data_IF_709235097549
#
_entry.id   IF_709235097549
#
_cell.length_a   1.000
_cell.length_b   1.000
_cell.length_c   1.000
_cell.angle_alpha   90.00
_cell.angle_beta   90.00
_cell.angle_gamma   90.00
#
_symmetry.space_group_name_H-M   'P 1'
#
loop_
_entity.id
_entity.type
_entity.pdbx_description
1 polymer ?
#
# COMPACT_ATOMS: atom_id res chain seq x y z
N UNK A 1 56.04 13.25 -4.06
CA UNK A 1 55.66 12.02 -2.90
C UNK A 1 53.88 12.12 -3.43
N UNK A 2 53.27 12.42 -4.39
CA UNK A 2 52.01 10.81 -3.87
C UNK A 2 51.01 11.58 -2.59
N UNK A 3 49.35 12.01 -3.50
CA UNK A 3 48.34 11.33 -4.05
C UNK A 3 47.73 10.37 -2.50
N UNK A 4 46.35 10.78 -2.96
CA UNK A 4 45.46 10.22 -2.32
C UNK A 4 43.80 10.98 -2.11
N UNK A 5 43.09 11.41 -3.21
CA UNK A 5 42.20 10.95 -4.04
C UNK A 5 41.12 9.92 -3.06
N UNK A 6 39.84 10.92 -2.43
CA UNK A 6 38.85 10.10 -2.63
C UNK A 6 38.15 11.05 -2.18
N UNK A 7 36.79 11.59 -2.99
CA UNK A 7 36.37 10.65 -4.12
C UNK A 7 34.84 10.91 -3.56
N UNK A 8 33.67 11.81 -4.30
CA UNK A 8 32.66 12.58 -4.20
C UNK A 8 31.70 11.07 -3.73
N UNK A 9 31.21 11.01 -2.68
CA UNK A 9 30.66 10.38 -2.29
C UNK A 9 29.01 11.07 -2.42
N UNK A 10 28.56 10.65 -3.41
CA UNK A 10 27.29 10.13 -4.25
C UNK A 10 26.07 10.45 -3.22
N UNK A 11 25.58 11.63 -3.46
CA UNK A 11 24.16 12.01 -2.97
C UNK A 11 23.27 10.63 -3.72
N UNK A 12 22.88 9.60 -2.95
CA UNK A 12 22.18 8.19 -2.43
C UNK A 12 20.04 9.41 -3.22
N UNK A 13 20.32 9.39 -4.72
CA UNK A 13 19.04 10.03 -4.75
C UNK A 13 17.86 9.41 -3.70
N UNK A 14 17.33 10.05 -3.18
CA UNK A 14 16.04 10.32 -2.57
C UNK A 14 15.27 9.69 -4.12
N UNK A 15 14.64 8.37 -4.55
CA UNK A 15 13.82 8.14 -5.35
C UNK A 15 12.37 8.24 -4.15
N UNK A 16 12.40 10.04 -4.05
CA UNK A 16 11.04 10.28 -3.96
C UNK A 16 10.27 9.68 -5.01
N UNK A 17 9.59 8.77 -4.62
CA UNK A 17 8.16 7.98 -5.29
C UNK A 17 7.23 9.11 -5.08
N UNK A 18 6.66 9.89 -6.74
CA UNK A 18 6.23 10.14 -6.79
C UNK A 18 5.31 11.01 -5.73
N UNK A 19 4.81 11.78 -5.06
CA UNK A 19 3.78 12.54 -3.98
C UNK A 19 2.34 12.41 -4.65
N UNK A 20 2.01 10.56 -4.90
CA UNK A 20 0.93 10.56 -4.63
C UNK A 20 0.31 10.77 -3.24
N UNK A 21 -0.34 11.82 -3.11
CA UNK A 21 -0.88 12.24 -1.86
C UNK A 21 -1.84 10.73 -1.34
N UNK A 22 -1.51 10.01 -0.49
CA UNK A 22 -2.88 8.88 -0.19
C UNK A 22 -3.17 9.22 1.25
N UNK A 23 -4.47 9.28 0.71
CA UNK A 23 -5.43 9.05 1.98
C UNK A 23 -5.91 8.01 2.51
N UNK A 24 -5.73 7.66 3.86
CA UNK A 24 -6.93 6.81 4.39
C UNK A 24 -8.03 7.29 4.83
N UNK A 25 -8.95 6.24 4.55
CA UNK A 25 -10.69 6.42 4.95
C UNK A 25 -10.45 6.14 6.38
N UNK A 26 -11.72 6.51 6.83
CA UNK A 26 -12.24 6.17 8.07
C UNK A 26 -13.16 5.02 8.33
N UNK A 27 -13.00 4.42 9.67
CA UNK A 27 -13.53 3.26 9.85
C UNK A 27 -15.03 3.24 8.98
N UNK A 28 -15.75 4.05 9.28
CA UNK A 28 -17.40 4.47 8.68
C UNK A 28 -17.70 4.76 6.98
N UNK A 29 -16.39 4.34 6.59
CA UNK A 29 -16.52 4.72 5.39
C UNK A 29 -16.93 3.53 4.11
N UNK A 30 -17.84 3.78 3.50
CA UNK A 30 -18.91 3.24 2.56
C UNK A 30 -18.55 3.25 0.74
N UNK A 31 -18.81 2.61 0.09
CA UNK A 31 -18.72 2.82 -0.99
C UNK A 31 -17.43 1.85 -1.62
N UNK A 32 -16.83 1.53 -1.03
CA UNK A 32 -15.43 0.88 -1.30
C UNK A 32 -15.69 0.11 -2.43
N UNK A 33 -16.48 -0.73 -2.26
CA UNK A 33 -16.37 -1.97 -3.39
C UNK A 33 -15.67 -1.48 -4.80
N UNK A 34 -14.61 -2.29 -5.31
CA UNK A 34 -14.32 -2.14 -6.80
C UNK A 34 -13.69 -0.92 -6.50
N UNK A 35 -13.37 -0.56 -5.73
CA UNK A 35 -12.25 0.81 -5.52
C UNK A 35 -10.91 0.08 -6.03
N UNK A 36 -9.97 1.10 -6.57
CA UNK A 36 -8.58 0.65 -6.00
C UNK A 36 -8.03 1.36 -5.39
N UNK A 37 -6.65 0.70 -4.60
CA UNK A 37 -6.55 1.64 -3.21
C UNK A 37 -5.07 1.50 -3.43
N UNK A 38 -4.12 1.89 -2.67
CA UNK A 38 -2.56 1.06 -2.69
C UNK A 38 -2.43 0.79 -1.48
N UNK A 39 -1.69 -0.28 -1.38
CA UNK A 39 -0.89 -0.44 0.00
C UNK A 39 0.08 0.45 0.08
N UNK A 40 0.35 0.84 1.64
CA UNK A 40 1.33 1.45 2.05
C UNK A 40 2.20 0.63 2.27
N UNK A 41 2.28 -0.62 2.89
CA UNK A 41 3.04 -1.72 3.65
C UNK A 41 3.41 -2.88 2.96
N UNK A 42 4.97 -2.60 2.93
CA UNK A 42 5.74 -3.97 2.24
C UNK A 42 5.76 -5.17 2.90
N UNK A 43 4.76 -4.67 4.06
CA UNK A 43 4.30 -6.50 4.55
C UNK A 43 2.77 -6.47 5.23
N UNK A 44 1.83 -6.52 3.85
CA UNK A 44 0.50 -6.49 4.55
C UNK A 44 0.15 -7.78 5.02
N UNK A 45 -0.55 -7.02 6.28
CA UNK A 45 -1.01 -7.60 7.56
C UNK A 45 -2.71 -7.57 7.95
N UNK A 46 -3.47 -8.72 8.04
CA UNK A 46 -4.59 -7.94 8.83
C UNK A 46 -4.69 -7.60 10.01
N UNK A 47 -5.54 -7.17 10.99
CA UNK A 47 -5.64 -6.62 12.37
C UNK A 47 -4.99 -7.22 13.10
N UNK A 48 -5.51 -8.66 13.31
CA UNK A 48 -4.69 -9.70 14.15
C UNK A 48 -3.46 -9.98 13.79
N UNK A 49 -2.64 -9.35 12.70
CA UNK A 49 -1.22 -9.42 12.75
C UNK A 49 -0.77 -10.59 11.53
N UNK A 50 -1.77 -11.38 11.20
CA UNK A 50 -1.60 -12.50 9.65
C UNK A 50 -0.75 -11.92 8.77
N UNK A 51 0.26 -12.16 8.64
CA UNK A 51 0.58 -11.86 6.89
C UNK A 51 0.34 -11.92 6.00
N UNK A 52 -0.50 -11.48 4.95
CA UNK A 52 -0.91 -11.51 3.22
C UNK A 52 0.13 -11.78 2.70
N UNK A 53 0.91 -13.17 2.38
CA UNK A 53 1.86 -13.42 1.78
C UNK A 53 1.69 -13.59 -0.13
N UNK A 54 0.49 -13.49 -0.23
CA UNK A 54 -0.20 -13.14 -1.78
C UNK A 54 0.19 -12.05 -1.92
N UNK A 55 0.44 -10.32 -0.86
CA UNK A 55 0.23 -9.20 -1.09
C UNK A 55 1.64 -8.91 -1.15
N UNK A 56 2.65 -9.55 -0.57
CA UNK A 56 3.64 -9.23 -0.32
C UNK A 56 4.59 -8.52 -1.74
N UNK A 57 4.86 -7.37 -1.75
CA UNK A 57 5.37 -6.41 -3.25
C UNK A 57 4.33 -5.98 -3.60
N UNK A 58 3.12 -5.91 -3.59
CA UNK A 58 2.12 -5.60 -4.28
C UNK A 58 1.55 -4.23 -3.87
N UNK A 59 1.14 -3.13 -4.94
CA UNK A 59 1.55 -1.38 -4.23
C UNK A 59 0.01 -1.09 -4.43
N UNK A 60 -0.92 -1.72 -5.46
CA UNK A 60 -2.33 -1.78 -6.28
C UNK A 60 -3.17 -3.25 -6.05
N UNK A 61 -4.44 -2.35 -5.12
CA UNK A 61 -5.33 -3.56 -4.56
C UNK A 61 -6.49 -3.07 -5.29
N UNK A 62 -7.36 -3.74 -5.52
CA UNK A 62 -9.08 -3.55 -5.52
C UNK A 62 -9.48 -4.26 -4.22
N UNK A 63 -10.49 -2.91 -3.45
CA UNK A 63 -11.23 -3.57 -2.75
C UNK A 63 -12.67 -4.09 -3.09
N UNK A 64 -12.98 -5.21 -2.31
CA UNK A 64 -13.79 -6.57 -2.58
C UNK A 64 -15.31 -6.16 -1.48
N UNK A 65 -14.98 -5.25 -0.13
CA UNK A 65 -15.84 -5.10 0.51
C UNK A 65 -16.12 -3.48 0.55
N UNK A 66 -17.46 -3.65 1.10
CA UNK A 66 -17.62 -1.64 0.42
C UNK A 66 -17.80 -1.06 1.64
N UNK A 67 -17.53 -1.62 2.76
CA UNK A 67 -17.12 -1.35 3.91
C UNK A 67 -15.82 -2.05 4.98
N UNK A 68 -15.49 -1.15 5.77
CA UNK A 68 -14.26 -2.38 6.85
C UNK A 68 -15.32 -3.29 7.38
N UNK A 69 -14.66 -4.29 7.66
CA UNK A 69 -15.20 -5.22 8.90
C UNK A 69 -15.29 -5.14 10.54
N UNK A 70 -15.90 -6.08 11.35
CA UNK A 70 -15.88 -5.36 12.62
C UNK A 70 -14.44 -5.70 13.17
N UNK A 71 -13.44 -6.09 12.51
CA UNK A 71 -11.96 -6.49 12.92
C UNK A 71 -11.11 -5.38 11.71
N UNK A 72 -11.62 -4.26 11.71
CA UNK A 72 -11.48 -3.37 10.72
C UNK A 72 -10.43 -3.13 9.33
N UNK A 73 -10.64 -4.64 9.09
CA UNK A 73 -9.88 -5.48 7.91
C UNK A 73 -10.83 -5.35 6.80
N UNK A 74 -10.63 -4.90 5.06
CA UNK A 74 -10.75 -4.99 3.92
C UNK A 74 -10.03 -6.21 3.14
N UNK A 75 -11.13 -6.94 2.39
CA UNK A 75 -10.56 -8.00 1.33
C UNK A 75 -10.40 -7.31 0.28
N UNK A 76 -9.22 -7.69 -0.29
CA UNK A 76 -8.88 -6.87 -1.18
C UNK A 76 -7.69 -8.21 -2.34
N UNK A 77 -8.39 -7.80 -3.22
CA UNK A 77 -7.35 -8.68 -4.54
C UNK A 77 -6.16 -7.85 -5.21
N UNK A 78 -4.72 -8.26 -5.74
CA UNK A 78 -4.17 -7.63 -7.10
C UNK A 78 -4.97 -7.06 -7.77
N UNK A 79 -4.02 -5.48 -8.49
CA UNK A 79 -4.71 -5.59 -9.62
C UNK A 79 -4.49 -6.85 -10.59
N UNK A 80 -5.40 -7.26 -11.54
CA UNK A 80 -4.91 -8.33 -12.83
C UNK A 80 -5.28 -9.23 -11.57
N UNK A 81 -4.69 -9.66 -10.83
CA UNK A 81 -4.97 -10.79 -10.07
C UNK A 81 -5.94 -11.22 -8.76
N UNK A 82 -7.36 -11.41 -9.47
CA UNK A 82 -8.59 -11.61 -8.93
C UNK A 82 -9.13 -12.80 -8.40
N UNK A 83 -8.65 -13.66 -8.13
CA UNK A 83 -7.67 -15.17 -7.98
C UNK A 83 -7.18 -14.99 -6.87
N UNK A 84 -6.12 -14.32 -6.57
CA UNK A 84 -6.00 -13.74 -5.28
C UNK A 84 -6.30 -12.76 -4.14
N UNK A 85 -6.84 -13.32 -3.04
CA UNK A 85 -7.82 -12.84 -2.43
C UNK A 85 -6.86 -12.57 -0.90
N UNK A 86 -6.86 -11.10 -0.49
CA UNK A 86 -6.32 -10.90 0.83
C UNK A 86 -6.63 -9.88 2.15
N UNK A 87 -6.74 -10.02 2.85
CA UNK A 87 -7.45 -9.61 4.05
C UNK A 87 -6.61 -8.26 4.78
N UNK A 88 -6.63 -7.26 4.79
CA UNK A 88 -5.61 -6.21 5.05
C UNK A 88 -6.57 -5.42 6.18
N UNK A 89 -5.38 -4.69 7.25
CA UNK A 89 -6.25 -3.93 8.43
C UNK A 89 -6.16 -2.83 7.43
N UNK A 90 -7.22 -2.19 7.52
CA UNK A 90 -8.12 -1.16 6.41
C UNK A 90 -7.11 0.53 6.20
N UNK A 91 -6.37 1.15 7.38
CA UNK A 91 -5.00 1.64 7.78
C UNK A 91 -3.79 1.42 6.95
N UNK A 92 -3.66 0.02 6.12
CA UNK A 92 -2.58 0.20 4.99
C UNK A 92 -2.97 -0.01 4.13
N UNK A 93 -3.98 0.14 3.99
CA UNK A 93 -4.72 1.03 2.36
C UNK A 93 -5.13 2.63 2.57
N UNK A 94 -4.98 2.99 1.30
CA UNK A 94 -4.97 4.27 0.90
C UNK A 94 -5.98 4.89 -0.41
N UNK A 95 -6.35 5.87 -0.41
CA UNK A 95 -6.72 5.86 -1.99
C UNK A 95 -5.64 6.35 -2.51
N UNK A 96 -5.22 5.98 -4.14
CA UNK A 96 -4.75 7.59 -4.54
C UNK A 96 -5.35 8.69 -5.04
N UNK A 97 -4.90 10.12 -4.25
CA UNK A 97 -4.59 11.48 -4.59
C UNK A 97 -5.39 11.40 -6.20
N UNK A 98 -6.96 11.55 -6.90
CA UNK A 98 -6.64 11.83 -8.12
C UNK A 98 -6.45 13.35 -7.88
N UNK A 99 -5.34 13.23 -8.47
CA UNK A 99 -4.37 14.92 -8.44
C UNK A 99 -5.93 15.80 -9.67
N UNK A 100 -6.56 16.40 -9.12
CA UNK A 100 -7.28 17.71 -9.81
C UNK A 100 -6.60 18.00 -10.62
#
# INVERSE_FOLDING_TARGET
MQRLEMGDATTMADHKEPDVNVYHFRYDATGLLGKQMRLVDELPTSDAGHIQEGLIGVSAVICLDDTPSVTHDLTVHPLGQPDSVGRVEFRQLAFYDEAQ
#
